data_IF_616168021894
#
_entry.id   IF_616168021894
#
_cell.length_a   1.000
_cell.length_b   1.000
_cell.length_c   1.000
_cell.angle_alpha   90.00
_cell.angle_beta   90.00
_cell.angle_gamma   90.00
#
_symmetry.space_group_name_H-M   'P 1'
#
loop_
_entity.id
_entity.type
_entity.pdbx_description
1 polymer ?
#
# COMPACT_ATOMS: atom_id res chain seq x y z
N UNK A 1 -13.13 7.91 -58.66
CA UNK A 1 -14.04 7.38 -57.41
C UNK A 1 -12.50 7.46 -56.27
N UNK A 2 -12.60 7.82 -55.51
CA UNK A 2 -11.80 8.30 -54.30
C UNK A 2 -11.04 7.03 -53.39
N UNK A 3 -9.33 7.12 -53.59
CA UNK A 3 -8.91 6.65 -52.88
C UNK A 3 -8.73 7.24 -51.42
N UNK A 4 -9.84 7.03 -50.22
CA UNK A 4 -9.76 7.82 -49.49
C UNK A 4 -9.42 6.78 -48.16
N UNK A 5 -8.45 6.43 -47.36
CA UNK A 5 -8.36 6.85 -46.18
C UNK A 5 -8.77 6.23 -44.66
N UNK A 6 -8.46 5.41 -44.45
CA UNK A 6 -8.34 4.37 -43.08
C UNK A 6 -7.92 3.26 -42.97
N UNK A 7 -6.01 3.25 -42.90
CA UNK A 7 -5.55 2.32 -43.31
C UNK A 7 -4.53 3.26 -41.54
N UNK A 8 -4.93 3.60 -40.28
CA UNK A 8 -4.75 4.51 -39.42
C UNK A 8 -5.36 3.96 -38.02
N UNK A 9 -5.95 3.18 -37.71
CA UNK A 9 -6.79 2.41 -36.32
C UNK A 9 -7.13 1.07 -36.26
N UNK A 10 -5.99 0.66 -36.45
CA UNK A 10 -5.95 -0.84 -36.21
C UNK A 10 -4.04 -1.11 -36.13
N UNK A 11 -4.14 0.11 -35.04
CA UNK A 11 -2.56 0.72 -34.09
C UNK A 11 -2.86 0.62 -32.85
N UNK A 12 -3.85 0.84 -32.51
CA UNK A 12 -4.34 1.72 -31.14
C UNK A 12 -4.85 0.18 -29.89
N UNK A 13 -5.70 -0.48 -30.69
CA UNK A 13 -5.67 -1.65 -29.86
C UNK A 13 -5.21 -2.97 -29.41
N UNK A 14 -3.90 -2.80 -30.74
CA UNK A 14 -3.05 -3.50 -29.82
C UNK A 14 -2.24 -3.44 -29.03
N UNK A 15 -2.71 -2.49 -27.58
CA UNK A 15 -1.63 -3.19 -26.25
C UNK A 15 -1.59 -4.43 -26.75
N UNK A 16 -0.16 -4.77 -26.72
CA UNK A 16 0.20 -6.29 -26.64
C UNK A 16 0.06 -7.06 -25.21
N UNK A 17 -1.56 -7.58 -25.19
CA UNK A 17 -1.97 -7.97 -24.32
C UNK A 17 -1.26 -9.51 -23.78
N UNK A 18 -0.54 -9.62 -23.21
CA UNK A 18 -0.47 -11.17 -22.57
C UNK A 18 -1.51 -10.92 -21.20
N UNK A 19 -2.17 -12.40 -21.20
CA UNK A 19 -2.96 -12.44 -20.09
C UNK A 19 -2.79 -11.83 -19.07
N UNK A 20 -3.73 -11.17 -18.18
CA UNK A 20 -3.74 -10.39 -17.00
C UNK A 20 -3.08 -11.77 -16.76
N UNK A 21 -2.50 -11.22 -15.11
CA UNK A 21 -2.22 -12.36 -14.08
C UNK A 21 -3.70 -11.59 -13.15
N UNK A 22 -3.69 -13.23 -12.21
CA UNK A 22 -4.21 -12.99 -10.92
C UNK A 22 -4.10 -11.71 -10.84
N UNK A 23 -3.14 -10.51 -10.12
CA UNK A 23 -2.90 -10.06 -9.07
C UNK A 23 -2.80 -8.61 -9.91
N UNK A 24 -2.85 -8.67 -11.57
CA UNK A 24 -2.93 -7.71 -12.15
C UNK A 24 -4.84 -7.42 -12.06
N UNK A 25 -5.67 -8.59 -12.39
CA UNK A 25 -6.87 -8.84 -12.95
C UNK A 25 -7.43 -8.07 -11.05
N UNK A 26 -6.91 -8.46 -10.39
CA UNK A 26 -7.46 -8.22 -8.97
C UNK A 26 -7.12 -6.60 -8.61
N UNK A 27 -6.65 -6.20 -8.75
CA UNK A 27 -5.61 -4.59 -9.08
C UNK A 27 -6.81 -3.67 -10.00
N UNK A 28 -6.87 -4.09 -10.54
CA UNK A 28 -7.85 -3.19 -11.83
C UNK A 28 -9.19 -3.68 -11.39
N UNK A 29 -9.30 -4.64 -10.74
CA UNK A 29 -10.81 -4.82 -9.92
C UNK A 29 -10.83 -3.51 -8.96
N UNK A 30 -10.34 -3.37 -8.05
CA UNK A 30 -10.47 -2.39 -6.92
C UNK A 30 -10.49 -1.14 -7.11
N UNK A 31 -9.81 -0.72 -8.50
CA UNK A 31 -9.39 0.67 -9.02
C UNK A 31 -11.08 0.58 -9.38
N UNK A 32 -12.20 0.28 -9.83
CA UNK A 32 -13.29 0.02 -10.23
C UNK A 32 -14.74 0.02 -9.16
N UNK A 33 -14.26 -0.32 -8.08
CA UNK A 33 -15.40 -1.07 -7.47
C UNK A 33 -16.34 -0.23 -6.61
N UNK A 34 -15.71 1.42 -7.10
CA UNK A 34 -16.60 2.52 -6.61
C UNK A 34 -17.86 2.30 -7.32
N UNK A 35 -19.31 3.31 -7.24
CA UNK A 35 -20.68 3.58 -7.36
C UNK A 35 -20.93 4.19 -8.50
N UNK A 36 -19.35 4.85 -9.25
CA UNK A 36 -19.24 5.52 -10.26
C UNK A 36 -18.12 4.78 -11.09
N UNK A 37 -17.51 3.56 -10.99
CA UNK A 37 -16.46 3.23 -11.71
C UNK A 37 -15.18 4.13 -11.29
N UNK A 38 -15.38 5.14 -10.15
CA UNK A 38 -14.13 5.80 -9.59
C UNK A 38 -13.25 4.73 -8.59
N UNK A 39 -12.12 5.55 -8.32
CA UNK A 39 -11.32 4.07 -7.21
C UNK A 39 -11.48 4.61 -5.81
N UNK A 40 -11.85 3.57 -5.28
CA UNK A 40 -12.40 4.01 -3.57
C UNK A 40 -11.45 4.48 -2.83
N UNK A 41 -11.42 5.89 -2.55
CA UNK A 41 -10.66 6.14 -2.10
C UNK A 41 -9.93 5.41 -0.41
N UNK A 42 -9.09 4.89 0.06
CA UNK A 42 -8.42 4.29 0.99
C UNK A 42 -8.82 2.68 0.89
N UNK A 43 -9.36 2.49 -0.40
CA UNK A 43 -8.93 0.62 -0.36
C UNK A 43 -7.79 0.44 -0.73
N UNK A 44 -7.43 -1.10 -0.45
CA UNK A 44 -6.26 -1.47 -0.81
C UNK A 44 -6.25 -2.00 -1.93
N UNK A 45 -5.13 -1.39 -2.79
CA UNK A 45 -4.78 -1.87 -4.00
C UNK A 45 -3.72 -2.92 -4.04
N UNK A 46 -3.67 -4.11 -4.38
CA UNK A 46 -2.66 -5.11 -4.36
C UNK A 46 -1.64 -4.87 -5.33
N UNK A 47 -0.48 -5.03 -4.79
CA UNK A 47 1.05 -4.39 -5.46
C UNK A 47 1.17 -5.97 -5.82
N UNK A 48 2.00 -6.18 -7.27
CA UNK A 48 1.90 -7.46 -8.06
C UNK A 48 3.54 -6.78 -8.64
N UNK A 49 4.14 -7.75 -8.71
CA UNK A 49 5.32 -8.00 -9.48
C UNK A 49 5.68 -7.74 -10.72
N UNK A 50 6.49 -7.64 -11.79
CA UNK A 50 6.45 -7.48 -12.83
C UNK A 50 6.34 -8.85 -13.84
N UNK A 51 6.21 -10.37 -13.09
CA UNK A 51 6.12 -11.69 -13.53
C UNK A 51 4.31 -11.44 -13.64
N UNK A 52 3.78 -10.38 -12.80
CA UNK A 52 2.61 -10.41 -12.50
C UNK A 52 1.91 -11.30 -11.55
N UNK A 53 3.11 -11.74 -10.87
CA UNK A 53 2.41 -12.52 -9.21
C UNK A 53 2.03 -11.23 -8.15
N UNK A 54 1.84 -11.66 -6.78
CA UNK A 54 1.36 -10.88 -6.29
C UNK A 54 2.83 -10.47 -5.41
N UNK A 55 3.14 -10.02 -4.99
CA UNK A 55 4.34 -9.39 -3.56
C UNK A 55 3.86 -9.98 -2.43
N UNK A 56 5.40 -10.51 -1.83
CA UNK A 56 5.23 -11.43 -1.24
C UNK A 56 4.92 -10.64 0.10
N UNK A 57 5.20 -9.50 0.42
CA UNK A 57 4.86 -7.84 1.24
C UNK A 57 3.65 -7.07 0.37
N UNK A 58 2.68 -7.06 0.88
CA UNK A 58 1.86 -5.96 0.35
C UNK A 58 1.56 -4.85 1.91
N UNK A 59 1.37 -3.62 1.43
CA UNK A 59 0.94 -1.95 2.34
C UNK A 59 -0.28 -1.99 1.44
N UNK A 60 -0.96 -1.11 2.75
CA UNK A 60 -2.54 -0.89 2.86
C UNK A 60 -1.81 0.83 2.75
N UNK A 61 -1.77 1.30 1.56
CA UNK A 61 -1.52 2.73 2.12
C UNK A 61 -1.99 3.84 2.11
N UNK A 62 -3.38 3.62 2.42
CA UNK A 62 -4.69 4.33 3.03
C UNK A 62 -4.70 4.25 4.96
N UNK A 63 -3.92 3.02 5.40
CA UNK A 63 -3.80 2.76 6.44
C UNK A 63 -2.08 2.07 7.51
N UNK A 64 -1.12 2.28 6.69
CA UNK A 64 -0.22 2.19 6.41
C UNK A 64 0.11 0.72 7.09
N UNK A 65 -0.34 -0.22 6.95
CA UNK A 65 -0.27 -1.52 7.39
C UNK A 65 0.26 -2.26 6.52
N UNK A 66 1.36 -3.22 6.62
CA UNK A 66 1.71 -4.02 5.74
C UNK A 66 1.96 -5.59 6.13
N UNK A 67 1.73 -6.60 5.34
CA UNK A 67 1.75 -7.69 5.30
C UNK A 67 2.21 -8.85 4.54
N UNK A 68 2.71 -9.75 5.32
CA UNK A 68 3.22 -10.92 4.01
C UNK A 68 1.73 -11.65 3.26
N UNK A 69 1.68 -11.93 2.05
CA UNK A 69 0.82 -12.68 1.36
C UNK A 69 1.42 -14.02 0.24
N UNK A 70 0.80 -15.11 0.36
CA UNK A 70 0.76 -16.00 -0.70
C UNK A 70 1.15 -15.75 -2.34
N UNK A 71 1.12 -16.85 -3.02
CA UNK A 71 1.11 -17.09 -4.30
C UNK A 71 -0.31 -16.04 -4.83
N UNK A 72 -1.52 -16.66 -3.60
CA UNK A 72 -2.65 -16.24 -4.28
C UNK A 72 -3.17 -14.79 -3.69
N UNK A 73 -2.64 -13.94 -3.43
CA UNK A 73 -2.07 -13.00 -2.11
C UNK A 73 -2.91 -12.93 -1.17
N UNK A 74 -2.91 -14.40 -0.75
CA UNK A 74 -3.95 -14.21 1.11
C UNK A 74 -2.66 -14.11 2.26
N UNK A 75 -3.63 -13.19 2.99
CA UNK A 75 -2.25 -13.00 3.80
C UNK A 75 -1.85 -14.31 4.95
N UNK A 76 -0.87 -14.19 5.65
CA UNK A 76 0.03 -14.84 6.57
C UNK A 76 -0.10 -14.70 7.70
N UNK A 77 -0.83 -15.19 8.42
CA UNK A 77 -1.22 -14.87 10.01
C UNK A 77 -0.07 -14.34 10.41
N UNK A 78 -0.08 -13.13 11.79
CA UNK A 78 0.89 -12.63 12.06
C UNK A 78 2.02 -11.89 11.38
N UNK A 79 1.83 -11.99 10.54
CA UNK A 79 2.31 -11.27 9.41
C UNK A 79 2.67 -9.82 9.33
N UNK A 80 1.19 -9.25 10.06
CA UNK A 80 0.51 -7.99 9.75
C UNK A 80 1.44 -6.91 10.50
N UNK A 81 2.14 -5.86 10.54
CA UNK A 81 2.77 -4.75 10.91
C UNK A 81 1.96 -3.20 10.77
N UNK A 82 1.86 -2.59 11.53
CA UNK A 82 1.28 -1.46 12.12
C UNK A 82 2.13 -0.33 11.13
N UNK A 83 1.76 0.96 10.85
CA UNK A 83 2.56 2.14 10.51
C UNK A 83 4.02 2.19 11.51
N UNK A 84 4.51 2.83 10.97
CA UNK A 84 5.78 3.11 11.52
C UNK A 84 6.36 1.99 12.00
N UNK A 85 6.17 0.43 12.18
CA UNK A 85 7.18 -0.47 12.10
C UNK A 85 7.94 -0.79 10.69
N UNK A 86 9.21 -1.70 10.83
CA UNK A 86 9.69 -1.83 9.89
C UNK A 86 8.71 -3.34 9.32
N UNK A 87 8.81 -3.44 7.82
CA UNK A 87 7.77 -4.81 7.77
C UNK A 87 8.51 -5.91 7.62
N UNK A 88 8.00 -7.37 7.81
CA UNK A 88 8.55 -8.50 8.21
C UNK A 88 9.21 -8.91 6.81
N UNK A 89 10.46 -9.74 6.88
CA UNK A 89 10.71 -10.27 5.60
C UNK A 89 9.79 -11.62 5.26
N UNK A 90 9.21 -11.49 4.40
CA UNK A 90 8.63 -12.09 4.11
C UNK A 90 9.02 -13.78 2.75
N UNK A 91 9.95 -13.10 2.86
CA UNK A 91 11.12 -14.50 2.08
C UNK A 91 11.79 -15.75 3.33
N UNK A 92 11.90 -15.34 4.37
CA UNK A 92 12.14 -15.72 5.63
C UNK A 92 11.03 -16.62 6.77
N UNK A 93 10.98 -17.72 6.35
CA UNK A 93 9.95 -18.29 6.78
C UNK A 93 10.48 -18.51 8.66
N UNK A 94 9.85 -17.58 9.45
CA UNK A 94 10.70 -17.87 10.92
C UNK A 94 10.62 -16.47 11.81
N UNK A 95 10.75 -15.38 10.83
CA UNK A 95 10.43 -14.00 12.02
C UNK A 95 9.71 -13.70 12.16
N UNK A 96 8.73 -14.25 12.42
CA UNK A 96 7.63 -13.56 13.34
C UNK A 96 7.96 -12.37 14.65
N UNK A 97 7.69 -11.00 14.00
CA UNK A 97 8.45 -9.99 14.83
C UNK A 97 7.16 -9.82 16.37
N UNK A 98 7.94 -9.54 16.91
CA UNK A 98 7.46 -10.00 18.15
C UNK A 98 5.83 -9.59 18.47
N UNK A 99 5.39 -9.52 19.41
CA UNK A 99 3.67 -9.03 19.85
C UNK A 99 4.50 -8.06 20.55
N UNK A 100 3.98 -6.77 19.91
CA UNK A 100 4.01 -5.46 20.76
C UNK A 100 4.98 -5.05 22.04
N UNK A 101 5.90 -4.94 21.45
CA UNK A 101 6.63 -4.22 22.59
C UNK A 101 6.44 -2.80 21.67
N UNK A 102 5.57 -1.46 22.04
CA UNK A 102 5.77 -0.24 21.38
C UNK A 102 6.24 0.21 22.50
N UNK A 103 7.56 0.87 21.71
CA UNK A 103 8.53 1.93 22.00
C UNK A 103 8.51 3.39 20.62
N UNK A 104 7.30 3.40 20.21
CA UNK A 104 7.46 4.69 19.66
C UNK A 104 7.05 5.90 20.45
N UNK A 105 7.85 6.15 22.04
CA UNK A 105 7.93 7.38 22.68
C UNK A 105 8.19 8.39 21.80
N UNK A 106 7.18 9.17 21.52
CA UNK A 106 7.56 10.46 21.22
C UNK A 106 6.46 11.34 22.01
N UNK A 107 5.82 11.13 22.89
CA UNK A 107 5.00 11.63 23.85
C UNK A 107 4.99 11.69 25.24
N UNK A 108 5.84 10.84 25.96
CA UNK A 108 6.60 10.47 27.55
C UNK A 108 7.38 11.62 28.23
N UNK A 109 8.01 12.38 27.10
CA UNK A 109 8.85 13.69 28.07
C UNK A 109 8.03 14.82 28.52
N UNK A 110 6.63 14.93 28.76
CA UNK A 110 6.07 15.67 29.58
C UNK A 110 5.45 15.19 30.73
N UNK A 111 6.84 15.16 32.10
CA UNK A 111 6.78 15.79 33.44
C UNK A 111 7.72 16.77 33.84
N UNK A 112 6.85 18.14 33.61
CA UNK A 112 7.50 18.90 34.63
C UNK A 112 8.53 20.02 34.26
N UNK A 113 9.15 20.22 33.54
CA UNK A 113 10.06 21.69 33.43
C UNK A 113 9.13 23.04 34.00
N UNK A 114 8.67 23.43 35.09
CA UNK A 114 8.07 24.22 35.79
C UNK A 114 9.68 25.50 35.57
N UNK A 115 9.08 26.28 34.01
CA UNK A 115 9.61 27.52 34.08
C UNK A 115 8.20 28.71 34.22
N UNK A 116 8.01 28.77 35.67
CA UNK A 116 7.73 29.73 35.99
C UNK A 116 8.57 30.77 35.67
N UNK A 117 8.29 31.41 34.64
CA UNK A 117 8.85 33.15 34.23
C UNK A 117 8.16 34.06 35.15
N UNK A 118 9.13 34.24 36.10
CA UNK A 118 8.84 35.31 36.98
C UNK A 118 9.25 36.60 36.55
N UNK A 119 9.07 37.81 35.34
CA UNK A 119 9.84 38.54 35.27
C UNK A 119 8.75 39.67 35.42
N UNK A 120 8.71 39.86 36.97
CA UNK A 120 8.29 41.31 37.52
C UNK A 120 9.16 42.33 37.23
N UNK A 121 8.49 43.67 37.15
CA UNK A 121 9.12 44.55 36.63
C UNK A 121 9.66 44.49 35.01
N UNK A 122 8.29 45.91 34.34
CA UNK A 122 8.95 47.08 34.15
C UNK A 122 7.19 47.89 33.86
N UNK A 123 6.94 48.83 34.29
CA UNK A 123 6.58 50.09 34.49
C UNK A 123 6.45 50.27 36.12
#
# INVERSE_FOLDING_TARGET
MAAITRLFSISTERKTRRPKTHCEHHRDGVQTTGPEGRPVVGAYVPQCEDNGQYLPLQCHGSTGHCWCVDDRGQERAGTRTPPGRPSVDCDRPGETPPPSLSLCDCDSLSPSHSHRVHTEAVL
#
